data_IF_291392821353
#
_entry.id   IF_291392821353
#
_cell.length_a   1.000
_cell.length_b   1.000
_cell.length_c   1.000
_cell.angle_alpha   90.00
_cell.angle_beta   90.00
_cell.angle_gamma   90.00
#
_symmetry.space_group_name_H-M   'P 1'
#
loop_
_entity.id
_entity.type
_entity.pdbx_description
1 polymer ?
#
# COMPACT_ATOMS: atom_id res chain seq x y z
N UNK A 1 2.23 9.86 0.55
CA UNK A 1 2.48 11.13 0.79
C UNK A 1 2.99 12.24 1.99
N UNK A 2 2.63 11.32 2.79
CA UNK A 2 3.33 11.60 4.11
C UNK A 2 2.42 13.22 4.79
N UNK A 3 1.18 13.49 4.06
CA UNK A 3 0.52 15.12 5.06
C UNK A 3 -0.46 14.30 5.71
N UNK A 4 -1.17 15.16 6.40
CA UNK A 4 -2.69 15.08 6.79
C UNK A 4 -3.77 14.78 6.03
N UNK A 5 -4.89 14.31 5.92
CA UNK A 5 -5.56 14.43 5.42
C UNK A 5 -6.22 15.68 5.39
N UNK A 6 -6.43 16.81 6.33
CA UNK A 6 -6.77 18.20 6.17
C UNK A 6 -5.68 18.97 5.18
N UNK A 7 -4.28 18.57 5.00
CA UNK A 7 -3.34 19.21 4.30
C UNK A 7 -3.76 18.50 3.00
N UNK A 8 -3.77 17.45 2.41
CA UNK A 8 -4.58 16.84 1.24
C UNK A 8 -5.74 17.58 0.89
N UNK A 9 -6.45 17.68 1.86
CA UNK A 9 -8.10 18.32 1.08
C UNK A 9 -7.83 19.61 0.69
N UNK A 10 -6.71 20.12 1.41
CA UNK A 10 -6.63 22.03 1.16
C UNK A 10 -5.51 22.21 -0.10
N UNK A 11 -4.67 20.68 -0.65
CA UNK A 11 -3.92 20.61 -1.95
C UNK A 11 -5.04 20.50 -2.49
N UNK A 12 -5.48 19.44 -2.71
CA UNK A 12 -6.98 19.26 -3.55
C UNK A 12 -7.59 19.93 -4.21
N UNK A 13 -8.25 20.77 -3.07
CA UNK A 13 -8.75 21.63 -3.43
C UNK A 13 -8.27 23.19 -4.15
N UNK A 14 -7.04 23.73 -3.96
CA UNK A 14 -6.45 24.46 -4.60
C UNK A 14 -6.00 24.06 -6.67
N UNK A 15 -5.89 22.55 -6.45
CA UNK A 15 -5.73 21.54 -7.49
C UNK A 15 -6.99 21.51 -8.31
N UNK A 16 -8.54 21.47 -7.92
CA UNK A 16 -9.40 21.98 -8.63
C UNK A 16 -9.64 23.09 -8.72
N UNK A 17 -10.02 24.25 -7.80
CA UNK A 17 -9.97 25.42 -8.30
C UNK A 17 -9.05 26.12 -9.30
N UNK A 18 -8.33 25.49 -9.72
CA UNK A 18 -6.91 25.74 -10.88
C UNK A 18 -7.21 24.78 -11.96
N UNK A 19 -8.63 24.02 -11.74
CA UNK A 19 -9.11 23.53 -13.12
C UNK A 19 -7.99 22.33 -13.64
N UNK A 20 -7.08 21.63 -12.11
CA UNK A 20 -6.23 20.51 -12.88
C UNK A 20 -6.60 18.85 -13.00
N UNK A 21 -7.77 18.98 -11.33
CA UNK A 21 -8.83 17.49 -10.96
C UNK A 21 -10.08 18.29 -11.07
N UNK A 22 -10.74 17.36 -11.35
CA UNK A 22 -12.26 17.25 -11.26
C UNK A 22 -12.72 17.79 -9.59
N UNK A 23 -13.62 17.43 -9.11
CA UNK A 23 -14.10 18.14 -7.27
C UNK A 23 -13.64 16.71 -6.85
N UNK A 24 -13.02 16.95 -5.70
CA UNK A 24 -12.61 15.98 -4.95
C UNK A 24 -12.80 15.22 -3.42
N UNK A 25 -14.18 16.07 -3.36
CA UNK A 25 -15.01 15.87 -2.27
C UNK A 25 -16.12 14.98 -2.73
N UNK A 26 -16.31 13.74 -3.77
CA UNK A 26 -17.10 12.73 -3.93
C UNK A 26 -16.54 11.46 -3.90
N UNK A 27 -17.73 10.47 -3.71
CA UNK A 27 -17.86 8.99 -3.60
C UNK A 27 -17.90 8.45 -4.30
N UNK A 28 -18.09 9.15 -5.78
CA UNK A 28 -18.23 8.36 -7.03
C UNK A 28 -17.08 7.59 -7.81
N UNK A 29 -17.08 6.72 -8.24
CA UNK A 29 -16.27 6.46 -8.62
C UNK A 29 -16.06 5.73 -10.34
N UNK A 30 -17.24 6.64 -11.03
CA UNK A 30 -17.26 6.63 -12.37
C UNK A 30 -16.48 7.57 -13.03
N UNK A 31 -15.97 7.36 -13.79
CA UNK A 31 -15.11 8.27 -15.47
C UNK A 31 -16.38 7.99 -16.40
N UNK A 32 -16.25 9.76 -16.83
CA UNK A 32 -17.66 10.18 -17.91
C UNK A 32 -16.70 9.42 -19.34
N UNK A 33 -17.36 9.27 -20.19
CA UNK A 33 -16.89 8.27 -21.64
C UNK A 33 -15.67 9.37 -22.06
N UNK A 34 -16.23 10.48 -21.96
CA UNK A 34 -14.69 11.31 -22.29
C UNK A 34 -13.27 11.19 -21.71
N UNK A 35 -13.63 10.91 -20.41
CA UNK A 35 -12.55 10.73 -19.76
C UNK A 35 -11.56 9.01 -19.95
N UNK A 36 -12.53 8.13 -20.21
CA UNK A 36 -12.63 6.93 -20.91
C UNK A 36 -11.57 6.79 -22.11
N UNK A 37 -12.21 7.45 -23.33
CA UNK A 37 -11.56 7.50 -24.25
C UNK A 37 -10.20 8.50 -24.08
N UNK A 38 -9.57 9.41 -23.41
CA UNK A 38 -8.43 9.82 -23.39
C UNK A 38 -7.77 9.09 -22.74
N UNK A 39 -7.67 8.55 -21.66
CA UNK A 39 -6.99 7.43 -20.75
C UNK A 39 -7.16 6.19 -21.92
N UNK A 40 -7.89 5.45 -22.88
CA UNK A 40 -7.62 4.46 -24.00
C UNK A 40 -6.47 5.29 -24.70
N UNK A 41 -6.50 6.17 -25.28
CA UNK A 41 -6.02 7.00 -26.47
C UNK A 41 -4.41 7.11 -25.55
N UNK A 42 -4.14 7.35 -24.20
CA UNK A 42 -3.24 7.77 -23.79
C UNK A 42 -2.41 6.02 -22.94
N UNK A 43 -3.24 5.34 -23.01
CA UNK A 43 -2.68 3.90 -22.68
C UNK A 43 -1.93 3.13 -23.74
N UNK A 44 -3.01 3.29 -24.86
CA UNK A 44 -2.20 2.42 -26.14
C UNK A 44 -1.71 3.33 -26.88
N UNK A 45 -0.94 4.54 -26.27
CA UNK A 45 0.43 5.23 -26.89
C UNK A 45 1.02 4.99 -26.19
N UNK A 46 1.34 4.93 -24.79
CA UNK A 46 2.73 4.80 -24.03
C UNK A 46 3.12 3.13 -23.37
N UNK A 47 1.81 2.17 -23.46
CA UNK A 47 1.98 1.00 -23.76
C UNK A 47 1.59 -0.15 -24.52
N UNK A 48 0.70 0.93 -25.00
CA UNK A 48 -0.01 -0.62 -25.83
C UNK A 48 -1.35 -0.75 -26.29
N UNK A 49 -2.03 -1.52 -26.94
CA UNK A 49 -3.22 -1.74 -27.04
C UNK A 49 -4.10 -3.06 -25.79
N UNK A 50 -2.61 -3.87 -25.69
CA UNK A 50 -2.52 -4.85 -24.71
C UNK A 50 -3.24 -4.50 -23.20
N UNK A 51 -2.59 -3.21 -22.83
CA UNK A 51 -2.57 -2.75 -21.49
C UNK A 51 -3.57 -1.95 -21.79
N UNK A 52 -4.51 -1.60 -22.43
CA UNK A 52 -6.10 -1.10 -21.76
C UNK A 52 -7.21 -1.96 -21.78
N UNK A 53 -8.00 -1.86 -20.51
CA UNK A 53 -8.86 -2.84 -20.13
C UNK A 53 -9.98 -1.92 -19.70
N UNK A 54 -11.26 -1.24 -20.40
CA UNK A 54 -12.35 -0.32 -19.89
C UNK A 54 -12.64 -1.12 -18.22
N UNK A 55 -13.05 -0.74 -17.51
CA UNK A 55 -13.39 -0.94 -16.31
C UNK A 55 -14.13 -0.07 -15.47
N UNK A 56 -15.64 -0.49 -15.40
CA UNK A 56 -16.70 0.47 -14.75
C UNK A 56 -16.35 -0.44 -12.88
N UNK A 57 -16.15 0.38 -12.28
CA UNK A 57 -16.65 0.09 -10.98
C UNK A 57 -17.83 1.01 -10.25
N UNK A 58 -18.28 -0.24 -9.49
CA UNK A 58 -19.20 0.22 -8.82
C UNK A 58 -19.17 0.13 -7.24
N UNK A 59 -19.77 1.43 -6.60
CA UNK A 59 -19.83 1.95 -5.18
C UNK A 59 -20.41 0.87 -4.49
N UNK A 60 -20.09 0.47 -3.67
CA UNK A 60 -20.65 -0.48 -2.22
C UNK A 60 -21.39 0.00 -2.16
N UNK A 61 -21.68 1.62 -1.69
CA UNK A 61 -22.83 2.38 -1.03
C UNK A 61 -24.03 2.62 -1.95
N UNK A 62 -25.20 2.01 -1.12
CA UNK A 62 -26.29 2.29 -2.15
C UNK A 62 -26.91 3.62 -2.55
N UNK A 63 -26.28 4.53 -1.03
CA UNK A 63 -26.59 5.64 -1.20
C UNK A 63 -25.30 6.58 -1.94
N UNK A 64 -24.39 6.07 -2.67
CA UNK A 64 -23.55 7.03 -3.59
C UNK A 64 -24.08 7.73 -4.65
N UNK A 65 -24.08 9.28 -4.64
CA UNK A 65 -24.50 10.32 -5.40
C UNK A 65 -24.54 9.67 -6.81
N UNK A 66 -24.76 9.33 -7.80
CA UNK A 66 -24.23 8.45 -8.94
C UNK A 66 -24.85 9.25 -9.93
N UNK A 67 -24.61 11.14 -9.89
CA UNK A 67 -24.51 11.77 -10.66
C UNK A 67 -22.96 12.51 -10.62
N UNK A 68 -22.49 11.88 -9.50
CA UNK A 68 -21.29 12.65 -9.53
C UNK A 68 -20.12 11.83 -10.44
N UNK A 69 -18.71 12.65 -10.75
CA UNK A 69 -17.84 12.02 -11.37
C UNK A 69 -16.58 11.48 -10.08
N UNK A 70 -15.80 10.46 -10.12
CA UNK A 70 -14.82 10.65 -9.92
C UNK A 70 -13.26 11.55 -9.69
N UNK A 71 -12.79 11.66 -8.27
CA UNK A 71 -11.55 12.61 -8.86
C UNK A 71 -10.47 12.30 -9.86
N UNK A 72 -10.21 13.07 -10.74
CA UNK A 72 -9.62 12.50 -11.38
C UNK A 72 -8.95 13.88 -12.34
N UNK A 73 -7.85 13.28 -13.60
CA UNK A 73 -7.14 14.90 -13.77
C UNK A 73 -8.41 15.39 -14.97
N UNK A 74 -8.61 16.92 -14.86
CA UNK A 74 -9.00 17.29 -15.81
C UNK A 74 -8.48 16.85 -17.36
N UNK A 75 -7.23 16.94 -17.66
CA UNK A 75 -6.07 16.27 -19.09
C UNK A 75 -5.09 15.35 -18.89
N UNK A 76 -5.16 14.45 -19.78
CA UNK A 76 -4.36 13.41 -19.63
C UNK A 76 -3.44 13.42 -20.04
N UNK A 77 -2.90 14.72 -20.92
CA UNK A 77 -2.02 15.23 -21.91
C UNK A 77 -0.44 14.74 -20.99
N UNK A 78 -0.31 15.17 -19.64
CA UNK A 78 0.82 15.62 -18.44
C UNK A 78 0.65 14.59 -17.53
N UNK A 79 1.68 14.06 -16.97
CA UNK A 79 1.42 13.57 -16.11
C UNK A 79 1.98 13.67 -14.65
N UNK A 80 2.48 15.01 -15.25
CA UNK A 80 3.17 16.31 -14.02
C UNK A 80 2.43 17.60 -14.00
N UNK A 81 2.69 18.81 -13.68
CA UNK A 81 2.44 19.97 -13.26
C UNK A 81 3.83 21.06 -12.82
N UNK A 82 5.29 19.78 -13.26
CA UNK A 82 6.33 20.41 -13.40
C UNK A 82 6.28 21.58 -14.50
N UNK A 83 6.88 22.95 -13.67
CA UNK A 83 6.80 23.91 -15.02
C UNK A 83 5.74 25.35 -15.29
N UNK A 84 4.79 24.73 -14.99
CA UNK A 84 4.06 25.53 -14.68
C UNK A 84 4.02 26.79 -13.06
N UNK A 85 3.91 27.63 -13.57
CA UNK A 85 3.82 28.60 -12.34
C UNK A 85 2.70 28.81 -11.07
N UNK A 86 2.94 29.36 -9.83
CA UNK A 86 2.58 28.82 -9.03
C UNK A 86 1.88 27.44 -8.56
N UNK A 87 2.41 25.92 -8.91
CA UNK A 87 2.19 24.70 -8.39
C UNK A 87 3.45 24.72 -7.73
N UNK A 88 2.75 23.89 -6.14
CA UNK A 88 3.86 23.27 -5.22
C UNK A 88 4.50 22.14 -5.51
N UNK A 89 5.36 21.59 -4.87
CA UNK A 89 6.17 20.18 -4.89
C UNK A 89 4.55 19.28 -4.56
N UNK A 90 4.10 19.81 -3.66
CA UNK A 90 3.28 18.82 -2.76
C UNK A 90 1.75 18.94 -3.94
N UNK A 91 1.69 20.42 -4.31
CA UNK A 91 0.75 19.53 -4.96
C UNK A 91 0.81 19.03 -6.39
N UNK A 92 1.84 19.29 -7.25
CA UNK A 92 2.64 18.22 -8.11
C UNK A 92 2.45 16.82 -7.61
N UNK A 93 2.49 16.47 -6.59
CA UNK A 93 2.69 15.25 -5.75
C UNK A 93 1.70 14.42 -5.64
N UNK A 94 0.71 15.19 -5.23
CA UNK A 94 -0.75 14.86 -5.27
C UNK A 94 -1.20 14.44 -6.39
N UNK A 95 -1.09 15.36 -7.81
CA UNK A 95 -1.70 15.63 -8.98
C UNK A 95 -1.27 14.13 -9.53
N UNK A 96 0.20 13.97 -9.55
CA UNK A 96 0.83 12.59 -10.08
C UNK A 96 0.12 11.31 -9.38
N UNK A 97 -0.25 11.31 -7.99
CA UNK A 97 -0.83 10.26 -7.59
C UNK A 97 -2.15 10.23 -8.33
N UNK A 98 -3.09 11.05 -8.18
CA UNK A 98 -4.09 10.85 -8.73
C UNK A 98 -4.45 10.30 -10.26
N UNK A 99 -3.22 11.50 -11.00
CA UNK A 99 -3.24 11.14 -12.62
C UNK A 99 -3.02 9.73 -13.05
N UNK A 100 -1.82 9.06 -12.04
CA UNK A 100 -0.99 7.43 -11.92
C UNK A 100 -2.12 6.41 -11.68
N UNK A 101 -3.15 7.06 -10.45
CA UNK A 101 -4.10 6.36 -10.00
C UNK A 101 -5.55 6.08 -10.76
N UNK A 102 -5.72 6.96 -11.65
CA UNK A 102 -6.66 6.94 -12.83
C UNK A 102 -6.11 6.12 -13.87
N UNK A 103 -4.87 6.49 -14.52
CA UNK A 103 -4.74 5.70 -15.28
C UNK A 103 -4.87 4.01 -15.43
N UNK A 104 -4.35 3.85 -14.17
CA UNK A 104 -3.80 2.45 -13.82
C UNK A 104 -4.97 1.62 -13.54
N UNK A 105 -6.39 2.73 -12.68
CA UNK A 105 -7.56 2.14 -12.91
C UNK A 105 -8.18 1.33 -14.54
N UNK A 106 -8.22 1.92 -15.51
CA UNK A 106 -8.53 1.63 -16.62
C UNK A 106 -6.73 0.34 -17.76
N UNK A 107 -6.46 -0.22 -16.90
CA UNK A 107 -5.28 -0.79 -17.14
C UNK A 107 -5.90 -2.81 -16.98
N UNK A 108 -5.31 -3.59 -17.78
CA UNK A 108 -5.30 -4.87 -17.51
C UNK A 108 -4.72 -5.42 -16.42
N UNK A 109 -5.45 -6.10 -15.53
CA UNK A 109 -4.49 -6.29 -14.25
C UNK A 109 -3.21 -7.63 -14.65
N UNK A 110 -2.45 -6.83 -13.57
CA UNK A 110 -1.05 -8.01 -13.64
C UNK A 110 -1.21 -9.27 -13.85
N UNK A 111 -0.48 -9.95 -14.26
CA UNK A 111 -0.62 -11.21 -13.94
C UNK A 111 0.64 -11.99 -13.45
N UNK A 112 0.69 -12.71 -12.59
CA UNK A 112 1.70 -13.61 -10.88
C UNK A 112 1.55 -15.07 -11.26
N UNK A 113 2.70 -15.69 -11.30
CA UNK A 113 2.37 -17.05 -12.29
C UNK A 113 3.37 -17.36 -10.46
N UNK A 114 2.78 -17.99 -9.33
CA UNK A 114 3.44 -18.45 -7.81
C UNK A 114 3.82 -19.66 -8.30
N UNK A 115 4.74 -20.02 -7.88
CA UNK A 115 5.19 -21.15 -8.13
C UNK A 115 5.55 -21.90 -6.39
N UNK A 116 5.15 -22.58 -5.85
CA UNK A 116 5.56 -23.04 -4.34
C UNK A 116 6.21 -24.80 -4.41
N UNK A 117 7.44 -24.43 -3.48
CA UNK A 117 8.42 -25.55 -3.46
C UNK A 117 7.65 -26.17 -2.24
N UNK A 118 7.65 -27.26 -1.73
CA UNK A 118 7.51 -28.18 -0.28
C UNK A 118 8.50 -28.70 -0.04
N UNK A 119 9.47 -28.64 0.72
CA UNK A 119 10.69 -29.48 0.94
C UNK A 119 10.38 -29.83 2.62
N UNK A 120 10.17 -31.47 2.41
CA UNK A 120 10.24 -32.58 3.74
C UNK A 120 11.05 -32.69 4.02
N UNK A 121 11.49 -32.95 5.33
CA UNK A 121 12.72 -34.22 6.09
C UNK A 121 12.04 -35.71 5.74
N UNK A 122 13.51 -36.74 5.27
CA UNK A 122 13.16 -37.36 5.71
C UNK A 122 13.74 -37.85 6.96
N UNK A 123 12.70 -38.72 8.16
CA UNK A 123 13.68 -39.55 9.24
C UNK A 123 14.45 -41.00 9.02
N UNK A 124 15.02 -41.42 9.85
CA UNK A 124 16.18 -42.86 9.59
C UNK A 124 15.37 -43.98 8.73
N UNK A 125 13.72 -43.92 8.85
CA UNK A 125 13.00 -44.89 8.39
C UNK A 125 12.52 -44.23 6.82
N UNK A 126 13.46 -43.43 6.03
CA UNK A 126 12.55 -42.45 5.23
C UNK A 126 11.33 -42.10 4.79
N UNK A 127 10.43 -41.77 6.28
CA UNK A 127 8.83 -41.47 6.16
C UNK A 127 9.05 -39.87 6.43
N UNK A 128 8.68 -39.25 5.23
CA UNK A 128 8.57 -37.44 5.39
C UNK A 128 8.04 -37.32 6.25
N UNK A 129 8.17 -36.62 6.93
CA UNK A 129 8.21 -35.75 8.24
C UNK A 129 6.83 -34.59 7.79
N UNK A 130 5.53 -34.67 8.90
CA UNK A 130 4.92 -34.00 8.74
C UNK A 130 5.08 -31.82 8.34
N UNK A 131 6.52 -31.73 9.07
CA UNK A 131 6.85 -30.34 9.23
C UNK A 131 7.65 -30.00 7.63
N UNK A 132 7.40 -29.08 6.88
CA UNK A 132 7.92 -28.94 5.22
C UNK A 132 8.27 -27.77 6.05
N UNK A 133 9.43 -27.38 4.79
CA UNK A 133 9.41 -25.86 4.52
C UNK A 133 8.71 -25.53 3.07
N UNK A 134 8.69 -24.35 3.41
CA UNK A 134 7.92 -23.88 1.90
C UNK A 134 7.72 -22.72 1.53
N UNK A 135 8.92 -22.93 0.28
CA UNK A 135 9.38 -21.72 -0.47
C UNK A 135 8.43 -21.14 -1.46
N UNK A 136 8.09 -19.55 -1.62
CA UNK A 136 6.89 -19.59 -2.86
C UNK A 136 7.88 -18.42 -3.51
N UNK A 137 8.00 -17.99 -5.02
CA UNK A 137 8.49 -17.61 -5.61
C UNK A 137 7.19 -16.90 -6.54
N UNK A 138 7.31 -16.02 -6.80
CA UNK A 138 6.32 -15.04 -7.62
C UNK A 138 6.94 -14.27 -9.26
N UNK A 139 6.44 -14.59 -10.47
CA UNK A 139 7.04 -14.42 -11.56
C UNK A 139 5.81 -13.26 -12.21
N UNK A 140 6.40 -11.90 -12.54
CA UNK A 140 5.20 -10.89 -13.25
C UNK A 140 5.38 -11.65 -14.76
N UNK A 141 4.14 -12.49 -15.21
CA UNK A 141 3.89 -12.79 -16.38
C UNK A 141 3.47 -11.93 -17.25
N UNK A 142 2.40 -10.96 -16.54
CA UNK A 142 2.30 -9.66 -17.39
C UNK A 142 1.92 -8.44 -16.19
N UNK A 143 3.12 -7.61 -17.09
CA UNK A 143 3.20 -6.74 -16.06
C UNK A 143 1.86 -5.80 -15.50
N UNK A 144 0.94 -5.66 -17.08
CA UNK A 144 -0.25 -4.86 -16.42
C UNK A 144 -0.11 -3.37 -15.81
N UNK A 145 -1.08 -3.22 -15.52
CA UNK A 145 -0.93 -1.70 -14.26
C UNK A 145 0.27 -1.17 -13.87
N UNK A 146 1.05 -2.28 -13.22
CA UNK A 146 2.17 -2.29 -12.49
C UNK A 146 3.44 -1.97 -13.36
N UNK A 147 3.17 -1.80 -14.99
CA UNK A 147 4.03 -0.78 -15.31
C UNK A 147 4.15 0.55 -15.46
N UNK A 148 2.98 1.10 -15.78
CA UNK A 148 2.31 2.37 -15.25
C UNK A 148 2.79 2.92 -14.09
N UNK A 149 2.82 2.44 -13.10
CA UNK A 149 3.44 2.54 -11.60
C UNK A 149 5.05 2.65 -11.48
N UNK A 150 5.35 1.99 -12.50
CA UNK A 150 7.36 1.93 -12.18
C UNK A 150 7.67 3.08 -12.99
N UNK A 151 7.35 2.91 -14.22
CA UNK A 151 7.32 4.31 -14.98
C UNK A 151 7.19 5.63 -14.57
N UNK A 152 6.44 5.75 -13.72
CA UNK A 152 5.74 7.31 -13.28
C UNK A 152 6.31 7.27 -11.75
N UNK A 153 6.98 5.89 -11.37
CA UNK A 153 7.80 6.58 -10.45
C UNK A 153 9.51 6.74 -10.24
N UNK A 154 9.89 5.88 -11.65
CA UNK A 154 11.22 6.19 -12.23
C UNK A 154 11.48 8.06 -12.30
N UNK A 155 10.31 8.45 -12.84
CA UNK A 155 10.60 10.08 -13.52
C UNK A 155 10.96 10.88 -11.51
N UNK A 156 11.04 9.88 -10.70
CA UNK A 156 11.34 11.03 -9.30
C UNK A 156 12.61 11.04 -8.45
N UNK A 157 13.56 10.36 -9.37
CA UNK A 157 15.34 10.21 -9.12
C UNK A 157 16.14 11.28 -9.97
N UNK A 158 15.29 12.54 -9.67
CA UNK A 158 16.30 13.40 -10.14
C UNK A 158 16.27 14.50 -9.13
N UNK A 159 17.02 14.65 -8.51
CA UNK A 159 18.19 15.32 -7.54
C UNK A 159 17.22 15.67 -5.94
N UNK A 160 17.64 14.99 -5.45
CA UNK A 160 17.46 15.41 -3.79
C UNK A 160 17.42 14.18 -2.75
N UNK A 161 17.78 12.80 -2.83
CA UNK A 161 17.43 11.65 -1.98
C UNK A 161 18.70 10.87 -2.35
N UNK A 162 19.84 11.49 -2.35
CA UNK A 162 21.05 10.43 -2.11
C UNK A 162 20.96 10.13 -0.30
N UNK A 163 20.38 9.44 0.15
CA UNK A 163 20.83 8.39 0.89
C UNK A 163 19.73 7.20 1.14
N UNK A 164 20.69 5.89 1.35
CA UNK A 164 20.04 4.37 0.96
C UNK A 164 19.36 4.08 -0.06
N UNK A 165 20.41 3.85 -0.83
CA UNK A 165 20.43 3.03 -2.20
C UNK A 165 20.36 1.84 -1.32
N UNK A 166 19.72 0.60 -1.36
CA UNK A 166 20.26 -0.37 -1.71
C UNK A 166 19.54 -0.70 -2.82
N UNK A 167 20.81 -1.20 -3.61
CA UNK A 167 20.39 -1.46 -5.13
C UNK A 167 19.41 -3.09 -5.25
N UNK A 168 18.44 -2.44 -5.41
CA UNK A 168 17.52 -3.60 -5.65
C UNK A 168 17.75 -4.03 -6.91
N UNK A 169 18.47 -5.64 -7.01
CA UNK A 169 19.02 -5.83 -8.16
C UNK A 169 18.17 -5.52 -9.48
N UNK A 170 18.38 -5.54 -10.91
CA UNK A 170 17.74 -5.81 -11.95
C UNK A 170 16.56 -6.81 -11.64
N UNK A 171 15.06 -6.49 -11.78
CA UNK A 171 14.09 -7.37 -11.41
C UNK A 171 14.39 -8.45 -12.46
N UNK A 172 14.24 -8.28 -13.53
CA UNK A 172 14.65 -8.67 -15.01
C UNK A 172 15.53 -10.26 -14.34
N UNK A 173 16.75 -9.76 -13.99
CA UNK A 173 17.77 -10.45 -14.33
C UNK A 173 17.68 -11.83 -12.83
N UNK A 174 17.32 -11.34 -12.16
CA UNK A 174 16.31 -12.23 -10.89
C UNK A 174 15.79 -13.38 -11.28
N UNK A 175 14.58 -12.30 -11.72
CA UNK A 175 13.73 -13.15 -12.44
C UNK A 175 14.03 -14.57 -13.34
N UNK A 176 15.05 -14.23 -14.40
CA UNK A 176 15.54 -15.11 -15.09
C UNK A 176 16.40 -16.37 -14.78
N UNK A 177 17.19 -16.13 -13.96
CA UNK A 177 18.08 -16.80 -12.72
C UNK A 177 16.82 -17.89 -11.95
N UNK A 178 15.82 -16.94 -11.67
CA UNK A 178 15.06 -18.03 -10.66
C UNK A 178 13.98 -18.89 -11.54
N UNK A 179 14.00 -18.62 -12.63
CA UNK A 179 12.99 -19.78 -13.54
C UNK A 179 13.96 -21.03 -13.85
N UNK A 180 15.34 -20.38 -14.20
CA UNK A 180 16.03 -21.50 -14.90
C UNK A 180 16.05 -22.16 -13.61
N UNK A 181 16.42 -22.36 -12.38
CA UNK A 181 16.36 -22.51 -11.02
C UNK A 181 15.35 -23.76 -11.08
N UNK A 182 13.82 -23.55 -11.23
CA UNK A 182 12.74 -23.55 -10.70
C UNK A 182 12.91 -24.93 -12.46
N UNK A 183 13.59 -24.64 -13.30
CA UNK A 183 12.99 -25.79 -14.31
C UNK A 183 14.06 -26.91 -14.28
N UNK A 184 14.54 -27.00 -13.39
CA UNK A 184 15.56 -28.16 -12.74
C UNK A 184 15.07 -28.90 -11.61
N UNK A 185 14.60 -28.27 -10.87
CA UNK A 185 13.55 -28.80 -10.11
C UNK A 185 12.22 -30.16 -10.49
N UNK A 186 12.63 -31.42 -9.87
CA UNK A 186 11.39 -32.27 -9.97
C UNK A 186 10.58 -32.88 -8.60
N UNK A 187 9.27 -33.10 -9.04
CA UNK A 187 8.86 -33.99 -7.96
C UNK A 187 9.65 -34.85 -7.61
N UNK A 188 9.59 -34.83 -5.96
CA UNK A 188 10.54 -36.13 -4.86
C UNK A 188 12.28 -36.05 -5.53
N UNK A 189 12.65 -35.11 -5.77
CA UNK A 189 13.82 -34.61 -6.10
C UNK A 189 14.50 -34.92 -4.51
N UNK A 190 15.95 -35.57 -4.15
CA UNK A 190 16.06 -35.35 -2.28
C UNK A 190 17.23 -34.19 -2.97
N UNK A 191 17.20 -33.43 -1.67
CA UNK A 191 18.16 -32.32 -1.69
C UNK A 191 18.84 -32.29 -0.85
N UNK A 192 20.44 -32.14 -0.83
CA UNK A 192 20.91 -32.03 0.58
C UNK A 192 20.78 -30.38 0.77
N UNK A 193 20.93 -30.12 2.36
CA UNK A 193 21.18 -28.96 2.56
C UNK A 193 22.68 -28.25 2.52
N UNK A 194 22.35 -26.85 2.50
CA UNK A 194 23.87 -26.28 2.61
C UNK A 194 23.48 -25.42 3.92
N UNK A 195 22.74 -24.94 4.56
CA UNK A 195 22.58 -23.90 5.44
C UNK A 195 20.76 -23.87 6.15
N UNK A 196 20.19 -24.58 7.46
CA UNK A 196 19.16 -24.44 7.99
C UNK A 196 19.09 -23.11 8.67
N UNK A 197 18.63 -22.28 8.66
CA UNK A 197 18.58 -21.23 9.69
C UNK A 197 16.85 -20.79 10.27
N UNK A 198 16.88 -21.35 11.61
CA UNK A 198 16.05 -20.73 12.44
C UNK A 198 15.95 -19.65 13.36
N UNK A 199 15.31 -18.63 13.56
CA UNK A 199 15.13 -17.24 13.44
C UNK A 199 13.80 -17.04 14.72
N UNK A 200 13.91 -16.77 15.67
CA UNK A 200 12.93 -16.27 16.50
C UNK A 200 12.37 -14.73 15.63
N UNK A 201 10.88 -14.79 16.12
CA UNK A 201 10.12 -13.67 15.21
C UNK A 201 9.01 -13.80 16.34
N UNK A 202 8.48 -12.11 16.55
CA UNK A 202 7.71 -11.59 17.40
C UNK A 202 6.90 -10.87 16.95
N UNK A 203 5.43 -11.59 16.39
CA UNK A 203 4.43 -10.88 15.76
C UNK A 203 3.41 -10.02 16.84
N UNK A 204 3.17 -9.19 16.33
CA UNK A 204 1.53 -8.52 17.12
C UNK A 204 0.22 -8.95 17.26
N UNK A 205 0.27 -9.40 18.16
CA UNK A 205 -1.24 -10.21 18.59
C UNK A 205 -2.53 -9.75 18.26
N UNK A 206 -2.58 -8.09 18.88
CA UNK A 206 -3.36 -6.77 19.13
C UNK A 206 -3.40 -5.96 18.00
N UNK A 207 -4.89 -5.68 17.74
CA UNK A 207 -4.68 -4.67 16.16
C UNK A 207 -3.96 -3.68 16.55
N UNK A 208 -3.35 -3.26 15.29
CA UNK A 208 -2.50 -1.66 14.84
C UNK A 208 -3.15 -0.63 15.55
N UNK A 209 -2.65 0.06 16.29
CA UNK A 209 -3.56 1.20 16.71
C UNK A 209 -3.36 1.87 15.06
N UNK A 210 -4.74 3.10 14.72
CA UNK A 210 -5.17 3.85 14.18
C UNK A 210 -3.77 5.20 13.33
N UNK A 211 -3.85 4.83 12.36
CA UNK A 211 -3.10 6.46 11.88
C UNK A 211 -4.48 7.38 11.45
N UNK A 212 -4.49 8.75 11.09
CA UNK A 212 -5.27 9.44 10.28
C UNK A 212 -5.48 8.68 9.46
N UNK A 213 -4.76 8.59 8.69
CA UNK A 213 -5.04 7.67 6.79
C UNK A 213 -6.31 6.12 7.52
N UNK A 214 -5.77 5.64 8.09
CA UNK A 214 -6.62 4.50 8.33
C UNK A 214 -7.84 4.81 9.31
N UNK A 215 -7.62 5.85 9.88
CA UNK A 215 -8.95 6.02 10.45
C UNK A 215 -10.34 6.89 9.61
N UNK A 216 -9.47 7.34 9.00
CA UNK A 216 -10.48 7.87 7.80
C UNK A 216 -10.79 6.25 7.03
N UNK A 217 -9.85 5.90 6.84
CA UNK A 217 -10.64 4.32 5.94
C UNK A 217 -11.55 3.71 6.84
N UNK A 218 -11.28 3.63 7.97
CA UNK A 218 -12.61 2.73 9.35
C UNK A 218 -13.54 3.22 8.88
N UNK A 219 -13.85 5.11 8.83
CA UNK A 219 -15.06 5.57 8.92
C UNK A 219 -15.77 5.32 7.60
N UNK A 220 -14.90 5.75 6.94
CA UNK A 220 -15.89 4.99 5.11
C UNK A 220 -16.45 3.69 5.19
N UNK A 221 -15.61 2.61 5.72
CA UNK A 221 -15.70 1.37 5.54
C UNK A 221 -17.38 0.85 6.73
N UNK A 222 -17.13 1.94 8.01
CA UNK A 222 -18.80 1.89 8.61
C UNK A 222 -19.67 2.81 8.49
N UNK A 223 -19.56 3.45 7.09
CA UNK A 223 -20.69 4.77 6.97
C UNK A 223 -20.73 6.16 7.12
N UNK A 224 -19.80 6.00 8.60
CA UNK A 224 -19.44 7.42 9.10
C UNK A 224 -18.89 8.26 8.45
N UNK A 225 -19.74 9.53 8.59
CA UNK A 225 -19.33 10.94 7.79
C UNK A 225 -19.36 10.57 6.11
N UNK A 226 -18.62 11.57 5.43
CA UNK A 226 -18.49 11.62 4.21
C UNK A 226 -17.53 12.41 3.34
N UNK A 227 -17.04 11.98 2.46
CA UNK A 227 -15.57 12.28 1.78
C UNK A 227 -15.61 14.02 1.96
N UNK A 228 -16.70 14.80 2.13
CA UNK A 228 -16.35 15.91 2.68
C UNK A 228 -16.28 16.55 4.15
N UNK A 229 -16.67 15.82 5.02
CA UNK A 229 -16.25 15.16 6.27
C UNK A 229 -15.15 14.96 6.86
N UNK A 230 -14.54 13.61 6.73
CA UNK A 230 -13.74 13.03 7.10
C UNK A 230 -12.82 13.93 7.32
N UNK A 231 -12.14 15.19 6.94
CA UNK A 231 -10.59 15.45 7.40
C UNK A 231 -10.99 16.34 8.44
N UNK A 232 -12.03 16.77 8.42
CA UNK A 232 -12.44 17.68 9.87
C UNK A 232 -13.08 16.86 10.97
N UNK A 233 -13.85 15.71 11.01
CA UNK A 233 -13.86 14.55 12.06
C UNK A 233 -12.62 14.20 12.28
N UNK A 234 -11.42 13.80 11.89
CA UNK A 234 -10.09 13.88 11.84
C UNK A 234 -9.13 14.73 12.70
N UNK A 235 -9.38 16.02 12.05
CA UNK A 235 -8.68 17.00 13.10
C UNK A 235 -9.72 17.88 14.54
N UNK A 236 -10.96 17.40 14.36
CA UNK A 236 -11.63 17.97 15.62
C UNK A 236 -11.44 17.46 17.00
N UNK A 237 -11.34 16.12 16.54
CA UNK A 237 -11.18 15.31 17.52
C UNK A 237 -9.18 15.29 18.20
N UNK A 238 -8.12 15.51 17.29
CA UNK A 238 -7.33 16.01 18.03
C UNK A 238 -7.26 17.17 18.28
N UNK A 239 -7.97 18.52 17.73
CA UNK A 239 -7.63 20.29 18.03
C UNK A 239 -8.78 20.28 19.83
N UNK A 240 -9.83 18.59 19.57
CA UNK A 240 -10.48 19.30 21.56
C UNK A 240 -10.03 18.25 21.60
N UNK A 241 -8.30 17.81 21.75
CA UNK A 241 -7.74 16.93 22.69
C UNK A 241 -8.48 15.73 23.23
N UNK A 242 -9.21 15.03 22.40
CA UNK A 242 -9.78 13.72 22.72
C UNK A 242 -8.85 12.67 22.35
N UNK A 243 -8.08 12.63 21.33
CA UNK A 243 -6.85 11.84 20.69
C UNK A 243 -5.75 12.74 20.62
N UNK A 244 -4.66 12.03 20.78
CA UNK A 244 -3.08 12.58 20.34
C UNK A 244 -2.86 11.73 19.36
N UNK A 245 -1.71 12.69 18.63
CA UNK A 245 -0.82 11.70 17.57
C UNK A 245 0.16 11.85 18.25
N UNK A 246 1.01 10.45 18.25
CA UNK A 246 2.27 10.52 18.72
C UNK A 246 3.10 9.30 18.39
N UNK A 247 4.23 9.02 18.30
CA UNK A 247 5.40 7.63 18.34
C UNK A 247 5.66 7.19 19.73
N UNK A 248 5.81 6.06 19.91
CA UNK A 248 6.20 5.24 21.20
C UNK A 248 7.06 4.59 20.35
N UNK A 249 8.34 5.00 21.19
CA UNK A 249 9.39 3.61 20.99
C UNK A 249 9.46 2.00 21.78
N UNK A 250 9.85 1.33 20.91
CA UNK A 250 9.73 0.04 20.82
C UNK A 250 10.81 -0.22 21.90
N UNK A 251 10.42 -1.91 22.82
CA UNK A 251 11.53 -2.27 23.59
C UNK A 251 12.25 -2.87 23.22
N UNK A 252 13.50 -3.07 23.53
CA UNK A 252 14.25 -3.82 22.99
C UNK A 252 14.75 -5.39 23.55
N UNK A 253 14.64 -6.30 22.80
CA UNK A 253 14.15 -7.47 22.47
C UNK A 253 15.15 -8.32 22.48
N UNK A 254 15.92 -9.37 22.90
CA UNK A 254 16.95 -10.24 22.36
C UNK A 254 15.90 -10.82 21.21
N UNK A 255 16.68 -11.86 20.97
CA UNK A 255 16.28 -12.86 19.67
C UNK A 255 17.42 -13.58 19.17
N UNK A 256 17.00 -15.02 20.04
CA UNK A 256 17.24 -16.50 19.59
C UNK A 256 17.55 -16.64 17.90
N UNK A 257 18.69 -16.73 17.65
CA UNK A 257 18.48 -17.47 16.08
C UNK A 257 19.67 -19.00 16.37
N UNK A 258 19.29 -19.96 15.26
CA UNK A 258 20.30 -21.08 15.47
C UNK A 258 20.43 -21.22 13.77
N UNK A 259 21.66 -21.00 13.48
CA UNK A 259 22.04 -21.89 12.31
C UNK A 259 23.22 -23.01 12.32
N UNK A 260 22.59 -23.90 11.43
CA UNK A 260 23.49 -25.21 11.08
C UNK A 260 23.79 -25.06 9.67
N UNK A 261 25.45 -24.81 9.46
CA UNK A 261 25.71 -25.09 8.53
C UNK A 261 27.37 -25.73 8.36
N UNK A 262 27.39 -26.93 7.42
CA UNK A 262 28.90 -27.53 7.54
C UNK A 262 28.50 -28.36 8.47
N UNK A 263 27.63 -28.92 9.28
CA UNK A 263 27.21 -29.95 10.22
C UNK A 263 27.49 -29.15 11.74
N UNK A 264 28.05 -27.65 11.21
CA UNK A 264 28.59 -26.91 12.78
C UNK A 264 26.64 -26.66 12.86
N UNK A 265 26.23 -26.18 14.57
CA UNK A 265 25.81 -25.10 15.09
C UNK A 265 25.88 -24.28 15.75
N UNK A 266 25.59 -22.83 15.31
CA UNK A 266 26.01 -22.10 15.83
C UNK A 266 24.56 -21.22 16.40
N UNK A 267 24.62 -20.98 17.38
CA UNK A 267 23.50 -19.82 18.06
C UNK A 267 24.16 -18.55 18.23
N UNK A 268 23.16 -17.70 17.54
CA UNK A 268 23.86 -16.18 17.60
C UNK A 268 22.54 -15.28 18.37
N UNK A 269 22.78 -14.31 18.95
CA UNK A 269 21.57 -13.20 19.77
C UNK A 269 21.55 -12.06 18.54
N UNK A 270 20.40 -12.18 18.53
CA UNK A 270 19.89 -10.76 17.89
C UNK A 270 18.96 -9.47 18.18
N UNK A 271 19.34 -8.56 18.37
CA UNK A 271 18.80 -7.56 19.07
C UNK A 271 17.42 -7.06 18.34
N UNK A 272 15.95 -6.45 18.57
CA UNK A 272 14.89 -5.69 17.81
C UNK A 272 14.09 -5.37 18.57
N UNK A 273 13.64 -4.02 18.11
CA UNK A 273 12.61 -3.22 18.96
C UNK A 273 11.61 -4.24 18.82
N UNK A 274 9.87 -4.44 19.68
CA UNK A 274 8.54 -4.71 19.31
C UNK A 274 7.82 -3.68 20.34
N UNK A 275 6.85 -3.88 19.70
CA UNK A 275 5.84 -2.78 20.66
C UNK A 275 5.97 -1.21 20.25
N UNK A 276 6.69 -0.89 19.39
CA UNK A 276 6.73 0.74 18.86
C UNK A 276 5.85 1.05 18.05
N UNK A 277 5.03 2.06 18.00
CA UNK A 277 4.10 2.53 17.28
C UNK A 277 4.94 4.18 16.27
N UNK A 278 4.72 4.09 15.30
CA UNK A 278 4.80 5.33 14.76
C UNK A 278 4.14 6.42 13.83
N UNK A 279 3.51 7.62 14.60
CA UNK A 279 2.83 8.61 13.72
C UNK A 279 0.97 7.84 14.50
N UNK A 280 0.71 7.14 15.27
CA UNK A 280 -0.33 6.90 15.45
C UNK A 280 -1.29 7.55 16.76
N UNK A 281 -2.63 7.23 16.60
CA UNK A 281 -3.81 8.06 17.32
C UNK A 281 -3.69 7.31 18.39
N UNK A 282 -3.71 8.54 19.39
CA UNK A 282 -3.89 7.48 21.19
C UNK A 282 -5.22 8.55 21.56
N UNK A 283 -6.14 7.88 22.31
CA UNK A 283 -6.97 7.84 22.86
C UNK A 283 -6.43 8.77 24.14
N UNK A 284 -7.12 10.14 24.46
CA UNK A 284 -6.65 10.72 25.79
C UNK A 284 -7.71 10.42 27.06
N UNK A 285 -7.22 10.39 28.22
CA UNK A 285 -8.23 10.16 29.25
C UNK A 285 -9.38 11.10 29.60
N UNK A 286 -9.30 12.66 28.64
CA UNK A 286 -10.20 13.18 28.61
C UNK A 286 -11.35 12.91 27.24
N UNK A 287 -11.08 12.31 26.50
CA UNK A 287 -11.39 11.47 24.92
C UNK A 287 -11.96 10.29 25.86
N UNK A 288 -11.86 9.49 26.42
CA UNK A 288 -12.01 8.71 27.16
C UNK A 288 -13.49 8.88 28.06
N UNK A 289 -13.35 9.75 28.71
CA UNK A 289 -14.45 10.17 29.63
C UNK A 289 -15.30 10.88 28.48
N UNK A 290 -15.14 11.85 27.71
CA UNK A 290 -16.44 11.79 26.60
C UNK A 290 -16.65 10.81 26.20
N UNK A 291 -16.35 9.90 25.32
CA UNK A 291 -16.62 8.91 24.82
C UNK A 291 -17.94 7.76 25.30
N UNK A 292 -17.60 8.13 27.04
CA UNK A 292 -18.33 7.39 28.04
C UNK A 292 -19.60 7.82 28.18
N UNK A 293 -19.45 9.05 28.87
CA UNK A 293 -20.61 10.12 28.93
C UNK A 293 -21.32 10.23 27.95
N UNK A 294 -21.07 10.31 26.29
CA UNK A 294 -21.93 10.01 24.88
C UNK A 294 -22.50 8.91 24.77
N UNK A 295 -22.00 7.72 25.31
CA UNK A 295 -22.67 6.48 25.25
C UNK A 295 -23.52 6.09 26.24
N UNK A 296 -23.08 6.46 27.45
CA UNK A 296 -24.12 6.42 28.43
C UNK A 296 -25.31 7.33 28.10
N UNK A 297 -25.30 8.32 27.35
CA UNK A 297 -26.51 9.39 27.73
C UNK A 297 -26.96 9.16 26.50
N UNK A 298 -26.57 8.92 25.08
CA UNK A 298 -26.95 9.44 23.70
C UNK A 298 -26.99 8.55 22.81
N UNK A 299 -26.90 6.63 23.71
CA UNK A 299 -26.61 5.86 22.75
C UNK A 299 -27.56 5.53 21.65
N UNK A 300 -28.78 6.31 21.53
CA UNK A 300 -30.05 6.61 20.50
C UNK A 300 -29.66 6.92 19.25
N UNK A 301 -28.32 7.83 19.60
CA UNK A 301 -27.79 8.99 18.52
C UNK A 301 -26.89 8.47 18.20
N UNK A 302 -25.74 7.51 18.78
CA UNK A 302 -24.72 7.23 18.21
C UNK A 302 -24.72 5.57 17.52
#
# INVERSE_FOLDING_TARGET
LGISPKETMSIAQKLYENGHITYMRTDSLMLSDDALEDIKKKVNKEFGEDYYQETKYKSKDKNSQEAHEACRPCKFSKHTLDGLENISYRENRLYKLIWTRTMMSQMKPAKVEITSIKIGFKDEDDKVSKNNFVSKKEFIVFDGFLKASSVYKKSKETKEEEQVEEEEPEIEQVEKDGKKILEKLKKDMDCSYVKIQASQKYSRHSQARFTEASLVKKLDELGIGRPSTYSSMVSTVQDRNYVEKKSIEGKEVKLENIKLENDEIVEKEDKTKIGGDKNKLFPTPIGEIVNKFLIDNFSEII
#
